data_IF_727661427461
#
_entry.id   IF_727661427461
#
_cell.length_a   1.000
_cell.length_b   1.000
_cell.length_c   1.000
_cell.angle_alpha   90.00
_cell.angle_beta   90.00
_cell.angle_gamma   90.00
#
_symmetry.space_group_name_H-M   'P 1'
#
loop_
_entity.id
_entity.type
_entity.pdbx_description
1 polymer ?
#
# COMPACT_ATOMS: atom_id res chain seq x y z
N UNK A 1 9.26 9.25 -15.16
CA UNK A 1 8.88 7.68 -14.63
C UNK A 1 9.04 7.96 -13.00
N UNK A 2 8.07 7.83 -11.94
CA UNK A 2 8.59 7.86 -10.88
C UNK A 2 7.93 9.14 -9.67
N UNK A 3 7.03 9.30 -9.16
CA UNK A 3 6.57 10.14 -8.48
C UNK A 3 5.83 9.25 -7.39
N UNK A 4 5.63 7.99 -7.26
CA UNK A 4 4.93 7.35 -5.68
C UNK A 4 6.28 7.41 -5.01
N UNK A 5 7.24 6.89 -5.63
CA UNK A 5 8.56 6.93 -4.29
C UNK A 5 8.71 8.48 -3.82
N UNK A 6 8.47 9.53 -3.75
CA UNK A 6 8.49 10.59 -3.31
C UNK A 6 7.29 10.77 -2.10
N UNK A 7 6.52 9.94 -2.23
CA UNK A 7 5.28 9.66 -1.25
C UNK A 7 5.73 9.03 0.10
N UNK A 8 5.47 9.30 1.90
CA UNK A 8 5.92 8.61 2.49
C UNK A 8 5.72 7.17 2.46
N UNK A 9 6.35 6.49 2.44
CA UNK A 9 6.37 4.82 2.83
C UNK A 9 6.80 3.45 1.37
N UNK A 10 6.59 4.71 0.61
CA UNK A 10 6.56 4.14 -0.59
C UNK A 10 8.47 3.98 -1.29
N UNK A 11 9.04 3.04 -1.41
CA UNK A 11 10.37 2.59 -1.74
C UNK A 11 10.37 2.31 -3.14
N UNK A 12 11.65 2.59 -3.93
CA UNK A 12 11.33 1.88 -5.46
C UNK A 12 10.94 0.43 -5.66
N UNK A 13 10.67 -0.25 -4.77
CA UNK A 13 10.53 -1.60 -5.16
C UNK A 13 8.52 -1.69 -4.82
N UNK A 14 8.23 -0.73 -3.93
CA UNK A 14 6.70 -0.52 -3.95
C UNK A 14 6.19 0.08 -5.33
N UNK A 15 7.19 1.23 -5.60
CA UNK A 15 6.59 2.29 -7.05
C UNK A 15 6.39 1.01 -8.10
N UNK A 16 7.59 -0.01 -8.01
CA UNK A 16 7.55 -0.69 -9.14
C UNK A 16 6.22 -1.73 -9.17
N UNK A 17 5.93 -1.96 -8.20
CA UNK A 17 5.33 -3.08 -7.98
C UNK A 17 3.41 -2.58 -8.14
N UNK A 18 3.09 -1.22 -7.79
CA UNK A 18 2.29 -0.17 -8.10
C UNK A 18 1.88 -0.09 -9.78
N UNK A 19 3.15 -0.02 -10.17
CA UNK A 19 3.14 0.51 -11.89
C UNK A 19 2.68 -0.75 -12.22
N UNK A 20 3.14 -2.05 -12.39
CA UNK A 20 3.14 -3.50 -12.70
C UNK A 20 1.35 -4.05 -12.86
N UNK A 21 1.22 -3.30 -11.38
CA UNK A 21 -0.62 -3.36 -11.30
C UNK A 21 -1.39 -2.17 -12.06
N UNK A 22 -1.11 -1.33 -12.87
CA UNK A 22 -1.97 -0.45 -13.46
C UNK A 22 -2.08 0.79 -12.32
N UNK A 23 -1.49 1.22 -11.01
CA UNK A 23 -1.42 2.39 -10.04
C UNK A 23 -0.18 3.03 -10.16
N UNK A 24 -0.62 4.35 -11.32
CA UNK A 24 1.38 4.86 -11.82
C UNK A 24 1.21 6.27 -11.32
N UNK A 25 -0.34 6.78 -10.57
CA UNK A 25 -0.24 8.25 -10.00
C UNK A 25 -0.60 8.23 -8.69
N UNK A 26 -0.38 8.93 -7.74
CA UNK A 26 -1.01 9.06 -6.58
C UNK A 26 -2.78 9.05 -6.56
N UNK A 27 -3.37 10.10 -7.43
CA UNK A 27 -4.88 9.89 -7.58
C UNK A 27 -5.39 8.40 -7.56
N UNK A 28 -4.54 7.83 -8.28
CA UNK A 28 -5.09 5.98 -8.80
C UNK A 28 -4.63 5.40 -7.37
N UNK A 29 -3.85 5.60 -6.95
CA UNK A 29 -3.37 4.68 -5.38
C UNK A 29 -4.80 5.47 -4.45
N UNK A 30 -5.13 6.96 -4.51
CA UNK A 30 -5.97 7.29 -3.37
C UNK A 30 -7.03 6.69 -3.90
N UNK A 31 -7.63 6.59 -5.09
CA UNK A 31 -9.03 6.06 -5.61
C UNK A 31 -9.02 4.74 -5.44
N UNK A 32 -7.82 3.52 -5.94
CA UNK A 32 -7.81 2.53 -5.66
C UNK A 32 -8.15 2.75 -3.84
N UNK A 33 -7.23 3.29 -3.07
CA UNK A 33 -7.49 2.58 -1.85
C UNK A 33 -6.05 1.44 -1.33
N UNK A 34 -5.40 1.71 -0.39
CA UNK A 34 -4.41 0.74 0.36
C UNK A 34 -4.92 -0.50 0.74
N UNK A 35 -6.21 -1.36 0.75
CA UNK A 35 -6.51 -2.35 0.75
C UNK A 35 -6.47 -3.26 -0.68
N UNK A 36 -7.22 -2.26 -1.59
CA UNK A 36 -7.54 -2.72 -3.05
C UNK A 36 -6.04 -2.65 -3.99
N UNK A 37 -4.85 -1.88 -3.52
CA UNK A 37 -3.67 -1.77 -4.30
C UNK A 37 -2.98 -3.10 -3.43
N UNK A 38 -3.35 -2.94 -2.56
CA UNK A 38 -2.09 -4.26 -1.81
C UNK A 38 -2.92 -5.58 -2.44
N UNK A 39 -4.21 -5.57 -2.73
CA UNK A 39 -4.63 -7.61 -3.32
C UNK A 39 -4.23 -7.47 -4.66
N UNK A 40 -4.19 -5.94 -5.73
CA UNK A 40 -3.62 -6.12 -7.04
C UNK A 40 -1.93 -6.53 -6.61
N UNK A 41 -1.04 -5.83 -5.97
CA UNK A 41 0.09 -6.01 -5.58
C UNK A 41 0.34 -7.59 -5.04
N UNK A 42 -0.24 -8.17 -4.64
CA UNK A 42 -0.72 -9.70 -4.17
C UNK A 42 -0.40 -10.43 -4.64
N UNK A 43 -1.34 -10.28 -5.89
CA UNK A 43 -1.55 -11.12 -7.39
C UNK A 43 -0.71 -11.09 -7.78
N UNK A 44 0.25 -10.68 -7.96
CA UNK A 44 2.31 -10.54 -8.44
C UNK A 44 2.97 -10.54 -8.05
N UNK A 45 2.86 -10.60 -6.66
CA UNK A 45 3.61 -10.77 -5.55
C UNK A 45 3.07 -11.50 -3.90
N UNK A 46 3.35 -12.82 -3.78
CA UNK A 46 2.38 -13.19 -2.93
C UNK A 46 3.23 -12.88 -1.64
N UNK A 47 4.30 -12.85 -1.87
CA UNK A 47 4.76 -12.06 -0.41
C UNK A 47 4.55 -10.88 0.40
N UNK A 48 3.81 -10.04 -0.54
CA UNK A 48 2.96 -8.75 0.16
C UNK A 48 2.59 -8.84 1.20
N UNK A 49 3.33 -8.22 2.08
CA UNK A 49 3.18 -8.81 3.52
C UNK A 49 2.25 -7.68 4.31
N UNK A 50 2.14 -7.24 5.91
CA UNK A 50 1.41 -6.34 6.36
C UNK A 50 2.00 -4.98 6.31
N UNK A 51 3.32 -4.82 6.28
CA UNK A 51 3.88 -3.87 6.13
C UNK A 51 3.77 -2.82 4.59
N UNK A 52 3.99 -3.54 3.82
CA UNK A 52 3.13 -3.08 2.70
C UNK A 52 1.80 -2.69 2.60
N UNK A 53 1.00 -3.29 3.19
CA UNK A 53 -0.63 -2.58 3.58
C UNK A 53 -0.25 -1.17 4.33
N UNK A 54 0.51 -1.51 5.49
CA UNK A 54 0.54 0.06 6.04
C UNK A 54 1.43 1.16 5.39
N UNK A 55 2.15 0.86 4.20
CA UNK A 55 2.75 1.45 3.78
C UNK A 55 1.96 2.51 2.32
N UNK A 56 1.21 1.84 2.16
CA UNK A 56 0.12 2.44 1.18
C UNK A 56 -0.78 2.92 2.16
N UNK A 57 -1.41 2.64 3.25
CA UNK A 57 -1.75 3.84 4.01
C UNK A 57 -1.47 4.61 4.32
N UNK A 58 -0.36 4.64 4.56
CA UNK A 58 0.32 5.74 4.87
C UNK A 58 1.05 6.74 3.64
N UNK A 59 1.00 6.56 2.68
CA UNK A 59 1.07 6.94 1.26
C UNK A 59 0.03 7.86 0.86
N UNK A 60 -0.84 7.37 1.38
CA UNK A 60 -2.42 8.07 0.92
C UNK A 60 -2.87 9.16 2.17
N UNK A 61 -2.61 8.98 3.43
CA UNK A 61 -2.52 9.59 4.37
C UNK A 61 -1.94 11.18 4.35
N UNK A 62 -0.51 10.49 3.36
CA UNK A 62 0.54 11.52 3.64
C UNK A 62 1.54 11.37 5.00
N UNK A 63 1.40 10.50 5.94
CA UNK A 63 2.14 10.25 6.50
C UNK A 63 2.98 9.11 7.02
N UNK A 64 3.79 9.16 7.80
CA UNK A 64 4.98 7.95 8.15
C UNK A 64 3.59 6.53 8.40
N UNK A 65 3.97 5.41 8.12
CA UNK A 65 3.77 4.57 8.52
C UNK A 65 3.45 4.24 10.22
N UNK A 66 4.44 4.20 10.79
CA UNK A 66 4.53 4.47 11.92
C UNK A 66 3.33 5.26 13.10
N UNK A 67 3.56 6.34 12.44
CA UNK A 67 2.00 7.36 13.06
C UNK A 67 0.85 7.20 12.24
N UNK A 68 0.32 5.66 11.98
CA UNK A 68 -0.69 5.81 11.34
C UNK A 68 -1.85 5.49 12.89
N UNK A 69 -2.75 5.48 13.17
CA UNK A 69 -3.70 5.06 14.15
C UNK A 69 -3.91 4.34 14.90
N UNK A 70 -3.59 3.57 16.26
CA UNK A 70 -4.01 2.26 16.61
C UNK A 70 -5.42 1.68 15.84
N UNK A 71 -6.43 2.48 15.11
CA UNK A 71 -7.74 1.87 14.97
C UNK A 71 -7.57 1.41 13.52
N UNK A 72 -6.80 2.51 12.92
CA UNK A 72 -6.30 2.11 11.46
C UNK A 72 -5.69 0.78 11.38
N UNK A 73 -4.36 0.74 11.84
CA UNK A 73 -4.04 -0.22 11.93
C UNK A 73 -4.26 -2.16 12.27
N UNK A 74 -5.14 -2.13 13.27
CA UNK A 74 -6.22 -2.62 13.70
C UNK A 74 -6.92 -3.47 12.69
N UNK A 75 -8.03 -2.25 12.12
CA UNK A 75 -8.43 -2.72 10.55
C UNK A 75 -7.94 -3.23 9.19
N UNK A 76 -6.66 -2.97 9.40
CA UNK A 76 -5.48 -3.22 8.02
C UNK A 76 -5.17 -4.61 8.58
N UNK A 77 -4.68 -4.85 9.46
CA UNK A 77 -3.97 -6.05 10.18
C UNK A 77 -5.47 -7.23 10.09
N UNK A 78 -6.80 -7.12 10.13
CA UNK A 78 -7.91 -7.86 10.26
C UNK A 78 -8.27 -8.00 8.87
N UNK A 79 -8.22 -6.81 7.90
CA UNK A 79 -8.52 -7.05 6.67
C UNK A 79 -6.84 -7.90 6.01
N UNK A 80 -5.45 -8.05 6.36
CA UNK A 80 -4.82 -8.32 5.88
C UNK A 80 -4.73 -10.11 6.50
N UNK A 81 -5.35 -10.29 7.34
CA UNK A 81 -5.57 -11.72 8.05
C UNK A 81 -6.43 -12.41 7.26
N UNK A 82 -7.28 -11.52 6.59
CA UNK A 82 -8.70 -12.36 5.80
C UNK A 82 -7.64 -12.95 4.12
N UNK A 83 -7.06 -12.20 4.04
CA UNK A 83 -6.34 -12.30 2.66
C UNK A 83 -4.74 -12.85 2.89
N UNK A 84 -4.10 -12.96 3.83
CA UNK A 84 -3.03 -13.95 3.86
C UNK A 84 -2.60 -14.69 3.03
N UNK A 85 -3.26 -15.73 2.77
CA UNK A 85 -3.56 -16.71 2.37
C UNK A 85 -2.88 -16.63 0.61
#
# INVERSE_FOLDING_TARGET
MGNLSKLFNIGKVIEQQLYEVGITTYEQLKESGSKQAWLKIKSIDPSACIHRLYALEGAIQGIKKSQLPAETKAELKEFYNSFKG
#
